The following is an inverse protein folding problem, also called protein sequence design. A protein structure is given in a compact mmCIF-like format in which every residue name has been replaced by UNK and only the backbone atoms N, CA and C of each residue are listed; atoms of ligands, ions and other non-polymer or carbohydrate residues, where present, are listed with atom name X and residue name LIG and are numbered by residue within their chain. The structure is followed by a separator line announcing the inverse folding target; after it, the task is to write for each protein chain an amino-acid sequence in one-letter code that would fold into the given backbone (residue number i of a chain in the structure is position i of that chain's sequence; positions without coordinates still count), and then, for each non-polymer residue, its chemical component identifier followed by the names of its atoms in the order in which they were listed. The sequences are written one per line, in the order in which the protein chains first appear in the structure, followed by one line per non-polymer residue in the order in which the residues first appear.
data_IF_765752830055
#
_entry.id   IF_765752830055
#
_cell.length_a   1.000
_cell.length_b   1.000
_cell.length_c   1.000
_cell.angle_alpha   90.00
_cell.angle_beta   90.00
_cell.angle_gamma   90.00
#
_symmetry.space_group_name_H-M   'P 1'
#
loop_
_entity.id
_entity.type
_entity.pdbx_description
1 polymer ?
#
# COMPACT_ATOMS: atom_id res chain seq x y z
N UNK A 1 7.73 28.52 7.25
CA UNK A 1 6.56 27.32 6.61
C UNK A 1 5.30 27.15 7.16
N UNK A 2 4.52 27.83 6.11
CA UNK A 2 2.71 28.00 6.49
C UNK A 2 2.47 26.72 6.63
N UNK A 3 1.58 26.30 8.20
CA UNK A 3 0.98 25.68 8.36
C UNK A 3 0.06 24.67 6.90
N UNK A 4 0.59 24.20 6.23
CA UNK A 4 -0.21 23.27 4.84
C UNK A 4 -1.77 23.34 5.20
N UNK A 5 -2.60 23.90 4.58
CA UNK A 5 -3.77 23.52 5.26
C UNK A 5 -4.48 22.00 5.46
N UNK A 6 -5.30 21.58 6.54
CA UNK A 6 -5.68 20.11 6.27
C UNK A 6 -6.90 19.91 5.34
N UNK A 7 -7.13 19.11 5.31
CA UNK A 7 -8.50 18.55 4.28
C UNK A 7 -9.46 18.24 5.11
N UNK A 8 -9.24 18.81 6.56
CA UNK A 8 -10.24 18.46 7.49
C UNK A 8 -11.11 17.34 8.07
N UNK A 9 -12.29 17.29 8.18
CA UNK A 9 -12.63 16.18 8.81
C UNK A 9 -13.68 15.10 7.72
N UNK A 10 -13.02 14.32 7.35
CA UNK A 10 -13.59 13.14 6.39
C UNK A 10 -14.32 12.09 6.88
N UNK A 11 -15.08 11.73 5.94
CA UNK A 11 -16.54 10.72 6.29
C UNK A 11 -15.62 9.57 5.31
N UNK A 12 -15.55 8.18 5.49
CA UNK A 12 -15.35 6.75 4.60
C UNK A 12 -16.97 6.65 3.75
N UNK A 13 -17.05 6.17 3.04
CA UNK A 13 -18.01 5.94 2.45
C UNK A 13 -17.90 4.06 1.91
N UNK A 14 -19.00 3.51 2.47
CA UNK A 14 -19.01 2.36 1.50
C UNK A 14 -19.41 1.53 0.29
N UNK A 15 -19.06 1.49 -0.90
CA UNK A 15 -19.59 1.58 -2.47
C UNK A 15 -19.56 -0.26 -2.41
N UNK A 16 -21.09 -0.69 -2.74
CA UNK A 16 -21.23 -1.34 -2.78
C UNK A 16 -21.87 -1.95 -4.23
N UNK A 17 -21.24 -3.52 -4.61
CA UNK A 17 -21.09 -3.70 -6.00
C UNK A 17 -21.72 -5.20 -5.95
N UNK A 18 -22.72 -5.34 -6.32
CA UNK A 18 -23.92 -6.26 -6.87
C UNK A 18 -23.88 -7.21 -8.01
N UNK A 19 -22.51 -7.09 -8.53
CA UNK A 19 -21.96 -7.94 -10.09
C UNK A 19 -20.97 -8.68 -8.85
N UNK A 20 -20.81 -10.17 -9.98
CA UNK A 20 -19.43 -10.76 -9.84
C UNK A 20 -18.16 -10.36 -9.99
N UNK A 21 -17.04 -10.64 -9.19
CA UNK A 21 -15.88 -10.17 -9.62
C UNK A 21 -15.02 -11.36 -9.85
N UNK A 22 -15.00 -12.08 -11.03
CA UNK A 22 -14.09 -13.23 -11.55
C UNK A 22 -12.86 -13.03 -10.97
N UNK A 23 -12.10 -13.52 -10.04
CA UNK A 23 -10.24 -13.79 -9.47
C UNK A 23 -9.73 -14.36 -10.73
N UNK A 24 -8.26 -14.18 -10.66
CA UNK A 24 -7.06 -14.51 -11.42
C UNK A 24 -6.71 -15.84 -10.66
N UNK A 25 -7.42 -16.44 -9.62
CA UNK A 25 -7.74 -17.98 -8.86
C UNK A 25 -8.60 -18.90 -9.46
N UNK A 26 -9.46 -18.25 -10.48
CA UNK A 26 -10.96 -18.99 -11.10
C UNK A 26 -12.02 -18.72 -9.99
N UNK A 27 -11.78 -18.36 -8.71
CA UNK A 27 -12.79 -18.06 -7.76
C UNK A 27 -13.61 -16.93 -8.39
N UNK A 28 -15.03 -16.74 -7.88
CA UNK A 28 -15.87 -15.41 -8.39
C UNK A 28 -16.17 -14.94 -6.39
N UNK A 29 -16.09 -14.02 -6.49
CA UNK A 29 -17.24 -13.18 -5.72
C UNK A 29 -18.32 -12.76 -6.04
N UNK A 30 -19.58 -12.91 -5.83
CA UNK A 30 -20.69 -12.50 -6.33
C UNK A 30 -21.03 -11.58 -6.06
N UNK A 31 -20.73 -10.68 -5.19
CA UNK A 31 -20.49 -9.37 -4.48
C UNK A 31 -19.58 -8.94 -4.02
N UNK A 32 -19.00 -7.47 -4.08
CA UNK A 32 -18.48 -6.76 -3.27
C UNK A 32 -18.46 -5.45 -2.71
N UNK A 33 -17.96 -5.40 -1.25
CA UNK A 33 -17.96 -3.69 -1.57
C UNK A 33 -16.35 -3.22 -1.44
N UNK A 34 -16.44 -1.98 -1.72
CA UNK A 34 -15.02 -1.31 -1.19
C UNK A 34 -14.98 0.41 -0.56
N UNK A 35 -13.93 0.37 0.29
CA UNK A 35 -14.28 1.26 1.64
C UNK A 35 -13.56 2.47 0.77
N UNK A 36 -14.22 3.48 0.65
CA UNK A 36 -13.56 4.60 -0.06
C UNK A 36 -13.37 5.79 0.94
N UNK A 37 -12.46 6.79 0.34
CA UNK A 37 -12.57 8.36 0.99
C UNK A 37 -12.12 9.21 -0.72
N UNK A 38 -12.51 10.37 -0.22
CA UNK A 38 -12.30 11.40 -1.29
C UNK A 38 -11.99 12.40 -0.92
N UNK A 39 -11.20 13.20 -1.20
CA UNK A 39 -10.27 14.92 -1.35
C UNK A 39 -10.61 15.83 -2.60
N UNK A 40 -10.64 16.80 -2.18
CA UNK A 40 -11.00 17.98 -3.52
C UNK A 40 -12.14 17.69 -4.10
N UNK A 41 -12.62 18.25 -5.05
CA UNK A 41 -13.28 18.10 -6.19
C UNK A 41 -13.35 17.85 -7.41
N UNK A 42 -14.03 16.45 -8.02
CA UNK A 42 -13.73 16.30 -9.12
C UNK A 42 -14.29 17.36 -10.39
N UNK A 43 -13.52 17.74 -10.86
CA UNK A 43 -14.15 19.07 -12.02
C UNK A 43 -14.89 18.17 -13.49
N UNK A 44 -15.50 19.28 -14.21
CA UNK A 44 -16.69 18.81 -14.84
C UNK A 44 -16.56 17.98 -16.00
N UNK A 45 -15.32 18.00 -16.97
CA UNK A 45 -14.95 16.85 -17.72
C UNK A 45 -13.93 16.20 -16.91
N UNK A 46 -14.09 15.75 -15.48
CA UNK A 46 -13.73 14.47 -14.86
C UNK A 46 -12.32 13.71 -15.45
N UNK A 47 -11.27 15.07 -15.75
CA UNK A 47 -10.03 14.61 -15.96
C UNK A 47 -8.80 15.12 -14.63
N UNK A 48 -9.02 15.53 -13.66
CA UNK A 48 -8.26 15.68 -12.50
C UNK A 48 -8.64 14.61 -11.48
N UNK A 49 -9.05 13.58 -11.45
CA UNK A 49 -9.38 12.07 -10.66
C UNK A 49 -7.57 11.52 -10.43
N UNK A 50 -7.31 11.43 -9.35
CA UNK A 50 -6.10 10.88 -8.49
C UNK A 50 -6.46 9.72 -7.58
N UNK A 51 -6.05 8.63 -8.08
CA UNK A 51 -5.59 7.20 -7.25
C UNK A 51 -4.94 7.19 -6.23
N UNK A 52 -4.87 7.09 -5.12
CA UNK A 52 -4.14 6.77 -3.97
C UNK A 52 -4.14 5.15 -3.79
N UNK A 53 -3.34 4.13 -4.35
CA UNK A 53 -2.95 2.94 -3.16
C UNK A 53 -1.82 2.75 -2.89
N UNK A 54 -2.74 1.84 -1.08
CA UNK A 54 -2.52 2.21 -0.21
C UNK A 54 -0.84 0.67 -0.18
N UNK A 55 0.29 0.77 0.74
CA UNK A 55 0.84 -0.15 0.72
C UNK A 55 0.42 -1.14 1.93
N UNK A 56 0.61 -2.27 2.47
CA UNK A 56 0.41 -3.71 3.04
C UNK A 56 -0.55 -3.14 4.50
N UNK A 57 -0.37 -2.45 5.11
CA UNK A 57 -0.81 -2.16 6.01
C UNK A 57 -1.79 -0.78 6.26
N UNK A 58 -1.88 0.05 4.74
CA UNK A 58 -2.29 0.99 4.97
C UNK A 58 -4.06 0.62 4.67
N UNK A 59 -4.51 1.85 4.69
CA UNK A 59 -6.46 1.32 3.86
C UNK A 59 -6.74 3.26 3.14
N UNK A 60 -7.75 3.11 3.18
CA UNK A 60 -8.23 4.14 2.38
C UNK A 60 -8.47 5.35 2.88
N UNK A 61 -8.20 5.49 4.74
CA UNK A 61 -8.10 7.26 5.26
C UNK A 61 -6.39 7.69 5.15
N UNK A 62 -6.58 8.36 3.66
CA UNK A 62 -4.97 9.11 3.50
C UNK A 62 -4.66 10.12 3.83
N UNK A 63 -5.87 11.10 3.65
CA UNK A 63 -5.77 12.35 4.93
C UNK A 63 -6.53 12.56 5.63
N UNK A 64 -6.33 13.95 6.68
CA UNK A 64 -7.47 14.38 7.44
C UNK A 64 -7.84 13.90 8.20
N UNK A 65 -8.97 13.66 9.13
CA UNK A 65 -9.28 12.66 10.13
C UNK A 65 -10.99 12.68 10.18
N UNK A 66 -11.19 11.64 10.81
CA UNK A 66 -12.83 10.97 10.77
C UNK A 66 -13.43 11.38 12.22
N UNK A 67 -12.92 12.53 13.07
CA UNK A 67 -12.70 13.15 14.13
C UNK A 67 -12.24 14.38 14.67
N UNK A 68 -12.71 15.44 15.51
CA UNK A 68 -11.38 16.19 15.93
C UNK A 68 -10.92 16.05 16.79
N UNK A 69 -11.28 15.15 17.66
CA UNK A 69 -10.49 14.06 18.70
C UNK A 69 -9.80 13.18 18.31
N UNK A 70 -9.79 12.78 16.92
CA UNK A 70 -8.77 11.90 16.67
C UNK A 70 -7.16 12.50 16.88
N UNK A 71 -6.08 11.60 17.35
CA UNK A 71 -4.86 12.04 17.55
C UNK A 71 -4.18 11.97 16.04
N UNK A 72 -4.26 10.77 15.36
CA UNK A 72 -3.20 11.25 14.21
C UNK A 72 -4.77 11.39 12.54
N UNK A 73 -4.07 12.07 11.62
CA UNK A 73 -4.62 12.21 10.66
C UNK A 73 -4.37 10.87 9.88
N UNK A 74 -4.56 10.43 8.33
CA UNK A 74 -4.47 9.90 7.53
C UNK A 74 -3.07 9.33 7.18
N UNK A 75 -2.79 8.33 6.64
CA UNK A 75 -1.64 7.49 6.74
C UNK A 75 -0.51 8.70 5.58
N UNK A 76 -1.01 9.15 5.00
CA UNK A 76 -0.18 10.39 3.93
C UNK A 76 -0.66 11.60 4.08
N UNK A 77 -1.07 12.35 5.11
CA UNK A 77 -1.61 13.45 5.26
C UNK A 77 -0.82 14.40 4.83
N UNK A 78 0.65 14.24 5.22
CA UNK A 78 2.04 14.82 4.60
C UNK A 78 2.09 15.29 3.56
N UNK A 79 1.49 14.60 1.99
CA UNK A 79 1.35 13.94 0.85
C UNK A 79 0.17 15.09 0.26
N UNK A 80 -1.11 14.66 0.76
CA UNK A 80 -2.50 14.91 0.14
C UNK A 80 -3.01 15.82 0.82
N UNK A 81 -3.64 17.04 0.63
CA UNK A 81 -4.11 17.88 1.14
C UNK A 81 -4.08 19.27 0.17
N UNK A 82 -4.59 20.72 0.70
CA UNK A 82 -4.67 21.93 0.03
C UNK A 82 -3.24 22.51 0.32
N UNK A 83 -2.65 22.44 -1.39
CA UNK A 83 -1.25 23.11 -1.10
C UNK A 83 -0.09 21.83 -1.23
N UNK A 84 -0.32 20.67 -0.85
CA UNK A 84 0.64 20.03 -0.72
C UNK A 84 0.82 19.22 -2.08
N UNK A 85 1.80 18.04 -1.98
CA UNK A 85 2.47 17.65 -3.14
C UNK A 85 1.29 17.30 -4.24
N UNK A 86 0.44 16.22 -3.63
CA UNK A 86 -0.75 15.93 -4.09
C UNK A 86 -1.96 17.06 -3.57
N UNK A 87 -2.02 18.32 -4.24
CA UNK A 87 -3.16 19.22 -4.14
C UNK A 87 -4.19 18.80 -4.35
N UNK A 88 -5.13 18.94 -2.99
CA UNK A 88 -6.36 18.49 -3.21
C UNK A 88 -7.57 19.91 -3.50
N UNK A 89 -6.96 21.24 -3.82
CA UNK A 89 -7.43 22.38 -4.59
C UNK A 89 -7.28 21.97 -6.30
N UNK A 90 -6.56 20.94 -6.25
CA UNK A 90 -6.73 20.92 -7.95
C UNK A 90 -6.98 19.48 -8.33
N UNK A 91 -7.13 18.37 -7.64
CA UNK A 91 -7.13 17.22 -7.20
C UNK A 91 -8.75 17.25 -7.12
N UNK A 92 -9.14 15.69 -7.59
CA UNK A 92 -10.42 15.08 -7.09
C UNK A 92 -9.34 13.66 -6.51
N UNK A 93 -8.97 13.62 -5.38
CA UNK A 93 -8.11 12.44 -5.11
C UNK A 93 -8.93 11.55 -4.19
N UNK A 94 -8.93 10.18 -4.76
CA UNK A 94 -9.93 9.09 -4.27
C UNK A 94 -8.53 8.36 -3.46
N UNK A 95 -8.61 7.54 -1.85
CA UNK A 95 -8.44 6.45 -1.19
C UNK A 95 -9.06 5.38 -0.97
N UNK A 96 -8.48 3.85 -1.48
CA UNK A 96 -9.35 3.19 -0.63
C UNK A 96 -8.83 2.66 0.18
N UNK A 97 -9.37 1.47 0.93
CA UNK A 97 -9.19 -0.25 1.19
C UNK A 97 -9.14 -1.21 0.06
N UNK A 98 -8.03 -1.88 -0.27
CA UNK A 98 -8.25 -3.16 -1.19
C UNK A 98 -9.02 -4.11 -0.32
N UNK A 99 -9.49 -4.78 -1.23
CA UNK A 99 -10.73 -6.06 -1.50
C UNK A 99 -9.44 -6.99 -0.90
N UNK A 100 -9.71 -7.86 -0.02
CA UNK A 100 -8.95 -8.60 1.20
C UNK A 100 -8.13 -7.95 2.37
N UNK A 101 -8.64 -6.14 2.67
CA UNK A 101 -8.24 -5.62 3.41
C UNK A 101 -9.31 -5.92 4.73
N UNK A 102 -8.94 -5.23 5.84
CA UNK A 102 -9.52 -5.57 7.05
C UNK A 102 -10.55 -3.93 7.52
N UNK A 103 -10.31 -2.78 6.68
CA UNK A 103 -10.68 -1.42 6.89
C UNK A 103 -11.88 -1.27 6.17
N UNK A 104 -13.33 -2.31 6.24
CA UNK A 104 -14.30 -1.89 5.57
C UNK A 104 -14.79 -2.54 3.95
N UNK A 105 -13.79 -2.80 3.42
CA UNK A 105 -14.08 -3.58 1.67
C UNK A 105 -13.57 -4.82 2.22
N UNK A 106 -14.96 -5.55 1.23
CA UNK A 106 -14.92 -6.96 1.51
C UNK A 106 -13.65 -7.60 1.58
N UNK A 107 -13.62 -8.37 2.91
CA UNK A 107 -12.28 -8.94 3.32
C UNK A 107 -12.57 -10.22 4.24
N UNK A 108 -12.08 -10.69 4.75
CA UNK A 108 -12.04 -12.06 5.98
C UNK A 108 -12.77 -11.39 6.58
N UNK A 109 -12.84 -10.52 7.18
CA UNK A 109 -14.15 -9.75 8.47
C UNK A 109 -15.05 -9.65 7.83
N UNK A 110 -15.86 -9.93 6.42
CA UNK A 110 -17.26 -9.93 5.79
C UNK A 110 -18.00 -10.69 5.67
N UNK A 111 -18.99 -10.55 6.14
CA UNK A 111 -20.30 -11.96 5.79
C UNK A 111 -20.22 -12.75 4.67
N UNK A 112 -19.55 -14.09 4.44
CA UNK A 112 -20.22 -14.44 3.74
C UNK A 112 -21.68 -15.13 3.20
N UNK A 113 -22.02 -14.76 1.97
CA UNK A 113 -23.37 -13.86 1.85
C UNK A 113 -24.22 -15.85 1.61
N UNK A 114 -23.23 -17.25 1.45
CA UNK A 114 -24.19 -18.20 1.28
C UNK A 114 -23.55 -18.76 2.12
N UNK A 115 -23.20 -18.88 3.70
CA UNK A 115 -22.50 -19.14 5.00
C UNK A 115 -23.76 -18.23 6.09
N UNK A 116 -23.84 -17.02 5.50
CA UNK A 116 -24.27 -15.93 6.93
C UNK A 116 -22.85 -16.20 8.14
N UNK A 117 -22.07 -16.25 7.58
CA UNK A 117 -20.68 -16.39 8.54
C UNK A 117 -19.49 -15.34 8.46
N UNK A 118 -18.73 -14.89 9.11
CA UNK A 118 -17.42 -14.60 8.49
C UNK A 118 -16.73 -15.10 7.46
N UNK A 119 -15.75 -14.91 6.55
CA UNK A 119 -15.42 -15.65 5.24
C UNK A 119 -14.44 -16.32 6.48
N UNK A 120 -13.69 -15.47 7.35
CA UNK A 120 -12.14 -15.81 7.66
C UNK A 120 -11.45 -16.08 6.84
N UNK A 121 -10.84 -18.10 6.37
CA UNK A 121 -9.61 -18.10 6.03
C UNK A 121 -10.31 -18.47 4.39
N UNK A 122 -11.63 -18.70 4.27
CA UNK A 122 -12.38 -19.37 3.30
C UNK A 122 -12.68 -17.85 2.13
N UNK A 123 -12.50 -16.47 2.88
CA UNK A 123 -12.23 -15.45 1.70
C UNK A 123 -11.34 -15.79 0.33
N UNK A 124 -11.49 -15.42 -0.30
CA UNK A 124 -10.78 -16.00 -1.50
C UNK A 124 -9.16 -14.99 -1.61
N UNK A 125 -8.27 -15.84 -2.22
CA UNK A 125 -6.94 -15.17 -1.76
C UNK A 125 -7.20 -14.09 -3.42
N UNK A 126 -6.59 -13.26 -3.39
CA UNK A 126 -6.38 -11.68 -3.96
C UNK A 126 -5.38 -11.57 -4.52
N UNK A 127 -5.43 -11.16 -5.44
CA UNK A 127 -3.60 -10.43 -6.69
C UNK A 127 -4.04 -9.36 -6.67
N UNK A 128 -2.77 -8.31 -7.21
CA UNK A 128 -3.03 -7.23 -7.25
C UNK A 128 -3.61 -6.68 -8.68
N UNK A 129 -3.71 -7.63 -9.32
CA UNK A 129 -4.37 -8.06 -11.01
C UNK A 129 -5.99 -7.89 -10.31
N UNK A 130 -6.57 -8.67 -9.58
CA UNK A 130 -7.69 -8.45 -8.87
C UNK A 130 -8.29 -7.20 -8.18
N UNK A 131 -7.21 -6.78 -7.82
CA UNK A 131 -7.24 -5.27 -7.01
C UNK A 131 -7.58 -4.38 -7.90
N UNK A 132 -6.54 -4.31 -9.24
CA UNK A 132 -6.94 -3.38 -10.14
C UNK A 132 -8.16 -3.14 -11.13
N UNK A 133 -9.03 -4.71 -11.09
CA UNK A 133 -9.91 -5.02 -11.53
C UNK A 133 -11.16 -4.54 -10.77
N UNK A 134 -10.90 -4.44 -9.39
CA UNK A 134 -12.12 -4.04 -8.70
C UNK A 134 -12.00 -2.22 -8.71
N UNK A 135 -10.69 -2.18 -8.32
CA UNK A 135 -10.62 -0.76 -8.94
C UNK A 135 -11.00 0.41 -10.17
N UNK A 136 -10.95 -0.58 -10.83
CA UNK A 136 -11.88 -0.41 -12.28
C UNK A 136 -12.56 -0.49 -12.20
N UNK A 137 -13.75 -1.26 -11.55
CA UNK A 137 -15.19 -1.10 -11.36
C UNK A 137 -15.72 0.36 -10.10
N UNK A 138 -14.74 0.74 -9.83
CA UNK A 138 -14.54 1.93 -8.96
C UNK A 138 -14.78 2.93 -9.55
N UNK A 139 -14.23 3.12 -10.42
CA UNK A 139 -13.56 3.99 -11.54
C UNK A 139 -14.86 4.32 -12.33
N UNK A 140 -15.74 3.26 -12.76
CA UNK A 140 -16.79 2.98 -13.54
C UNK A 140 -18.23 3.70 -12.90
N UNK A 141 -18.26 3.55 -11.43
CA UNK A 141 -18.65 4.29 -10.31
C UNK A 141 -19.17 5.23 -10.32
N UNK A 142 -17.91 5.97 -10.22
CA UNK A 142 -17.14 7.28 -10.14
C UNK A 142 -17.49 8.17 -11.30
N UNK A 143 -17.84 7.60 -12.07
CA UNK A 143 -17.41 8.34 -14.01
C UNK A 143 -16.20 8.63 -14.07
N UNK A 144 -15.10 7.85 -13.86
CA UNK A 144 -13.81 8.12 -14.38
C UNK A 144 -13.32 7.22 -15.25
N UNK A 145 -13.51 8.04 -16.57
CA UNK A 145 -12.61 7.26 -18.09
C UNK A 145 -11.49 7.25 -17.78
N UNK A 146 -10.91 8.09 -17.17
CA UNK A 146 -8.87 7.84 -17.27
C UNK A 146 -8.74 8.29 -15.70
N UNK A 147 -8.20 8.39 -15.17
CA UNK A 147 -6.72 8.51 -13.90
C UNK A 147 -6.28 9.44 -14.46
N UNK A 148 -5.98 10.95 -13.86
CA UNK A 148 -4.93 11.67 -14.00
C UNK A 148 -3.31 11.32 -13.87
N UNK A 149 -3.85 10.61 -12.03
CA UNK A 149 -2.62 9.72 -11.83
C UNK A 149 -3.39 8.49 -11.31
N UNK A 150 -2.22 7.51 -11.23
CA UNK A 150 -2.19 6.67 -10.13
C UNK A 150 -0.91 6.64 -9.39
N UNK A 151 -1.27 6.64 -8.09
CA UNK A 151 -0.10 7.40 -7.18
C UNK A 151 -0.02 6.01 -6.15
N UNK A 152 1.17 5.61 -5.85
CA UNK A 152 1.12 4.32 -4.87
C UNK A 152 2.86 4.04 -4.27
N UNK A 153 3.04 4.04 -2.68
CA UNK A 153 4.46 3.60 -2.49
C UNK A 153 4.20 2.00 -2.58
N UNK A 154 4.93 1.15 -2.35
CA UNK A 154 5.58 -0.30 -1.98
C UNK A 154 4.51 -1.22 -2.62
N UNK A 155 3.74 -1.48 -1.97
CA UNK A 155 2.90 -2.46 -2.50
C UNK A 155 1.90 -1.59 -3.16
N UNK A 156 1.65 -0.09 -2.86
CA UNK A 156 0.81 0.36 -4.11
C UNK A 156 1.29 1.34 -4.97
N UNK A 157 2.55 1.02 -5.31
CA UNK A 157 3.45 1.13 -6.62
C UNK A 157 2.83 0.15 -7.33
N UNK A 158 3.15 -1.33 -7.02
CA UNK A 158 2.79 -2.16 -7.63
C UNK A 158 1.33 -2.47 -8.47
N UNK A 159 0.82 -1.82 -7.74
CA UNK A 159 -1.13 -1.61 -8.07
C UNK A 159 -0.69 -0.74 -8.93
N UNK A 160 -0.56 0.75 -9.00
CA UNK A 160 -0.11 1.37 -9.72
C UNK A 160 0.39 1.03 -11.57
N UNK A 161 1.86 0.37 -10.93
CA UNK A 161 2.11 -0.05 -12.24
C UNK A 161 1.39 -1.25 -13.28
N UNK A 162 0.62 -1.91 -12.45
CA UNK A 162 -0.41 -2.92 -12.83
C UNK A 162 -1.62 -2.52 -13.12
N UNK A 163 -2.11 -1.09 -13.06
CA UNK A 163 -3.05 -0.17 -14.07
C UNK A 163 -2.72 -0.27 -15.47
N UNK A 164 -1.60 0.31 -15.22
CA UNK A 164 -0.71 0.74 -16.97
C UNK A 164 -0.77 -0.25 -17.77
N UNK A 165 -0.92 -1.42 -17.12
CA UNK A 165 -0.55 -3.19 -18.06
C UNK A 165 -1.90 -3.27 -18.26
N UNK A 166 -3.08 -3.38 -17.39
CA UNK A 166 -4.12 -3.72 -17.54
C UNK A 166 -5.37 -2.83 -18.39
N UNK A 167 -4.77 -1.92 -18.50
CA UNK A 167 -6.06 -0.92 -18.93
C UNK A 167 -5.39 1.00 -18.73
N UNK A 168 -4.69 -0.08 -20.20
CA UNK A 168 -3.53 1.55 -20.86
C UNK A 168 -4.20 2.37 -21.49
N UNK A 169 -5.26 2.89 -21.58
CA UNK A 169 -5.99 4.16 -21.90
C UNK A 169 -6.80 4.60 -20.74
N UNK A 170 -7.15 4.21 -19.98
CA UNK A 170 -7.27 4.64 -18.67
C UNK A 170 -6.35 5.46 -17.40
N UNK A 171 -5.45 5.39 -17.68
CA UNK A 171 -4.20 5.99 -16.75
C UNK A 171 -2.80 6.65 -17.93
N UNK A 172 -3.23 8.36 -17.12
CA UNK A 172 -2.45 9.03 -17.77
C UNK A 172 -1.28 9.23 -17.19
N UNK A 173 -0.80 9.18 -15.66
CA UNK A 173 0.84 9.14 -14.87
C UNK A 173 0.32 7.83 -14.05
N UNK A 174 1.43 7.46 -14.28
CA UNK A 174 1.39 6.62 -12.81
C UNK A 174 2.83 7.03 -12.08
N UNK A 175 2.42 7.52 -10.56
CA UNK A 175 3.69 7.55 -10.19
C UNK A 175 3.70 6.48 -9.08
N UNK A 176 5.29 5.69 -9.15
CA UNK A 176 5.65 4.04 -8.51
C UNK A 176 7.18 4.52 -7.53
N UNK A 177 6.68 4.82 -6.36
CA UNK A 177 7.28 4.89 -5.09
C UNK A 177 7.92 4.31 -4.54
N UNK A 178 9.13 3.73 -4.14
CA UNK A 178 9.49 2.66 -3.02
C UNK A 178 9.28 1.11 -3.33
N UNK A 179 8.82 0.91 -4.90
CA UNK A 179 8.40 0.08 -5.00
C UNK A 179 9.69 -1.26 -6.37
N UNK A 180 9.13 -1.84 -6.71
CA UNK A 180 9.73 -2.88 -8.05
C UNK A 180 8.59 -3.46 -8.77
N UNK A 181 9.37 -4.12 -9.60
CA UNK A 181 8.16 -4.97 -10.98
C UNK A 181 7.52 -6.31 -10.48
N UNK A 182 8.88 -6.76 -9.60
CA UNK A 182 8.24 -7.94 -8.45
C UNK A 182 9.19 -8.12 -7.19
N UNK A 183 8.57 -8.82 -6.05
CA UNK A 183 9.88 -9.17 -5.15
C UNK A 183 10.78 -10.41 -5.16
N UNK A 184 12.00 -9.72 -4.63
CA UNK A 184 12.75 -10.79 -4.52
C UNK A 184 12.70 -12.24 -3.92
N UNK A 185 13.56 -12.86 -4.06
CA UNK A 185 13.11 -14.05 -3.24
C UNK A 185 13.62 -13.66 -1.39
N UNK A 186 15.05 -13.12 -1.31
CA UNK A 186 14.79 -12.55 -0.24
C UNK A 186 13.49 -11.95 0.40
N UNK A 187 12.84 -11.37 -0.23
CA UNK A 187 11.32 -10.66 0.46
C UNK A 187 10.34 -11.79 0.65
N UNK A 188 10.06 -12.61 -0.47
CA UNK A 188 9.44 -13.77 -0.52
C UNK A 188 9.54 -14.81 1.21
N UNK A 189 11.12 -14.64 1.47
CA UNK A 189 11.61 -15.20 2.21
C UNK A 189 10.53 -14.79 3.61
N UNK A 190 11.26 -13.94 3.96
CA UNK A 190 10.49 -13.15 5.11
C UNK A 190 9.16 -12.51 5.17
N UNK A 191 8.38 -12.79 3.82
CA UNK A 191 6.92 -12.92 3.79
C UNK A 191 6.61 -14.24 4.61
N UNK A 192 7.09 -15.31 3.66
CA UNK A 192 7.18 -16.49 4.23
C UNK A 192 7.14 -16.78 5.86
N UNK A 193 8.04 -16.51 6.82
CA UNK A 193 8.41 -16.16 8.07
C UNK A 193 7.77 -15.66 8.63
N UNK A 194 6.98 -14.64 8.22
CA UNK A 194 6.03 -14.02 9.02
C UNK A 194 4.42 -14.65 8.97
N UNK A 195 4.52 -15.36 7.88
CA UNK A 195 3.21 -16.14 7.61
C UNK A 195 3.43 -17.15 8.41
N UNK A 196 4.37 -18.11 8.81
CA UNK A 196 4.67 -19.06 9.72
C UNK A 196 4.36 -18.99 11.18
N UNK A 197 4.67 -17.55 11.18
CA UNK A 197 4.72 -17.02 12.99
C UNK A 197 3.05 -16.98 12.60
N UNK A 198 2.19 -16.57 11.93
CA UNK A 198 0.70 -16.92 12.12
C UNK A 198 -0.03 -18.09 12.10
N UNK A 199 0.32 -18.68 11.03
CA UNK A 199 -0.06 -19.89 10.66
C UNK A 199 0.25 -20.98 11.85
N UNK A 200 1.07 -20.73 12.75
CA UNK A 200 1.78 -21.62 13.64
C UNK A 200 1.40 -21.33 15.20
N UNK A 201 0.67 -20.24 15.15
CA UNK A 201 0.02 -19.65 16.08
C UNK A 201 -1.67 -20.83 16.60
N UNK A 202 -1.25 -20.87 18.02
CA UNK A 202 -1.92 -21.98 18.91
C UNK A 202 -3.62 -20.98 18.84
N UNK A 203 -4.14 -20.22 18.64
CA UNK A 203 -5.03 -19.24 18.74
C UNK A 203 -5.24 -19.28 17.64
N UNK A 204 -4.72 -19.18 16.11
CA UNK A 204 -5.26 -18.68 14.68
C UNK A 204 -6.77 -19.95 14.36
N UNK A 205 -6.48 -21.54 14.84
CA UNK A 205 -7.89 -22.10 14.02
C UNK A 205 -7.59 -22.43 13.08
N UNK A 206 -6.83 -22.37 12.15
CA UNK A 206 -7.11 -22.74 10.65
C UNK A 206 -7.73 -21.38 9.74
N UNK A 207 -8.01 -19.99 10.58
CA UNK A 207 -7.64 -18.96 9.68
C UNK A 207 -9.33 -18.49 10.78
N UNK A 208 -10.01 -19.45 11.00
CA UNK A 208 -11.33 -19.22 11.56
C UNK A 208 -11.56 -18.67 13.32
N UNK A 209 -10.21 -18.07 13.58
CA UNK A 209 -10.46 -17.67 15.26
C UNK A 209 -11.24 -16.89 15.96
N UNK A 210 -11.74 -16.12 14.52
CA UNK A 210 -13.04 -14.99 15.69
C UNK A 210 -14.39 -16.18 15.82
N UNK A 211 -14.77 -16.90 15.01
CA UNK A 211 -15.36 -17.72 15.74
C UNK A 211 -15.34 -19.07 16.67
N UNK A 212 -14.46 -19.03 17.31
CA UNK A 212 -13.70 -19.33 18.46
C UNK A 212 -13.18 -18.16 20.04
N UNK A 213 -13.20 -17.19 19.14
CA UNK A 213 -13.19 -15.74 20.44
C UNK A 213 -11.72 -15.81 20.57
N UNK A 214 -10.91 -16.32 19.71
CA UNK A 214 -9.63 -16.23 19.98
C UNK A 214 -9.13 -14.74 18.74
N UNK A 215 -7.74 -14.73 18.96
CA UNK A 215 -7.08 -13.64 18.33
C UNK A 215 -5.40 -14.35 17.67
N UNK A 216 -4.60 -14.92 16.89
CA UNK A 216 -3.43 -15.22 16.56
C UNK A 216 -2.60 -14.31 16.94
N UNK A 217 -2.47 -13.56 17.79
CA UNK A 217 -1.81 -12.26 18.78
C UNK A 217 -0.56 -12.14 18.71
N UNK A 218 0.00 -13.84 19.18
CA UNK A 218 1.92 -14.08 19.34
C UNK A 218 1.95 -13.97 17.29
N UNK A 219 1.72 -14.56 16.90
CA UNK A 219 2.19 -14.75 15.41
C UNK A 219 1.94 -13.43 14.79
N UNK A 220 0.84 -12.71 14.80
CA UNK A 220 0.89 -11.23 14.56
C UNK A 220 1.51 -10.42 14.89
N UNK A 221 1.78 -10.75 15.87
CA UNK A 221 2.79 -9.54 16.68
C UNK A 221 4.56 -9.99 15.73
N UNK A 222 4.75 -11.25 15.87
CA UNK A 222 6.27 -11.15 15.58
C UNK A 222 6.02 -11.23 14.01
N UNK A 223 5.15 -11.30 13.06
CA UNK A 223 5.01 -10.46 11.91
C UNK A 223 5.21 -9.68 11.88
N UNK A 224 4.64 -8.97 12.43
CA UNK A 224 4.73 -7.08 12.54
C UNK A 224 6.33 -6.52 13.22
N UNK A 225 6.92 -7.37 13.98
CA UNK A 225 8.33 -6.80 14.36
C UNK A 225 9.14 -7.90 13.41
N UNK A 226 9.05 -8.28 12.58
CA UNK A 226 9.88 -9.06 11.18
C UNK A 226 9.57 -7.81 10.21
N UNK A 227 8.22 -7.25 10.06
CA UNK A 227 8.10 -6.02 8.94
C UNK A 227 9.15 -4.66 9.29
N UNK A 228 9.15 -4.08 10.71
CA UNK A 228 9.38 -2.87 11.23
C UNK A 228 11.34 -3.24 11.41
N UNK A 229 11.83 -4.56 11.31
CA UNK A 229 12.96 -4.37 10.99
C UNK A 229 13.76 -4.73 9.40
N UNK A 230 12.70 -4.52 8.86
CA UNK A 230 12.95 -4.80 6.86
C UNK A 230 12.59 -3.54 6.31
N UNK A 231 11.65 -2.75 6.96
CA UNK A 231 11.32 -1.58 6.69
C UNK A 231 12.07 0.03 7.24
N UNK A 232 13.06 -0.45 8.52
CA UNK A 232 13.77 0.37 9.00
C UNK A 232 15.29 0.39 8.12
N UNK A 233 16.27 0.98 7.96
CA UNK A 233 17.52 1.53 8.30
C UNK A 233 18.34 1.19 9.20
N UNK A 234 19.45 0.16 9.11
CA UNK A 234 20.44 -0.26 9.97
C UNK A 234 20.95 1.27 10.46
N UNK A 235 21.38 2.09 10.10
CA UNK A 235 21.69 3.12 10.51
C UNK A 235 20.78 4.15 10.93
N UNK A 236 19.55 4.22 11.01
CA UNK A 236 18.12 4.69 11.74
C UNK A 236 18.25 3.98 13.00
N UNK A 237 18.14 2.27 12.78
CA UNK A 237 17.82 1.94 14.18
C UNK A 237 19.40 1.40 14.97
N UNK A 238 20.56 1.98 14.43
CA UNK A 238 21.49 2.08 15.41
C UNK A 238 21.76 3.36 15.93
N UNK A 239 21.39 4.87 15.14
CA UNK A 239 21.28 6.13 15.70
C UNK A 239 20.14 5.84 16.53
N UNK A 240 18.85 5.49 16.41
CA UNK A 240 17.87 5.55 17.23
C UNK A 240 18.07 4.78 18.96
N UNK A 241 18.23 4.16 18.77
CA UNK A 241 18.59 2.83 19.80
C UNK A 241 20.00 2.43 20.52
N UNK A 242 20.56 2.15 18.93
CA UNK A 242 22.44 1.99 19.60
C UNK A 242 22.21 0.37 20.27
N UNK A 243 22.98 0.34 21.44
CA UNK A 243 22.90 -0.85 22.45
C UNK A 243 22.25 -0.66 23.40
N UNK A 244 21.54 0.68 23.59
CA UNK A 244 21.50 0.93 25.08
C UNK A 244 20.10 0.05 25.38
N UNK A 245 20.43 -0.34 27.01
CA UNK A 245 19.86 -1.03 28.15
C UNK A 245 18.91 -0.22 28.78
N UNK A 246 17.46 -0.81 29.21
CA UNK A 246 16.26 -0.13 29.89
C UNK A 246 16.47 -0.81 31.24
N UNK A 247 17.77 -0.94 31.65
CA UNK A 247 18.80 -1.38 33.04
C UNK A 247 19.63 -0.88 33.07
N UNK A 248 20.10 -1.04 34.34
CA UNK A 248 21.92 -0.29 34.90
C UNK A 248 22.39 -2.01 34.40
N UNK A 249 22.52 -2.55 33.46
CA UNK A 249 23.32 -3.91 33.33
C UNK A 249 22.17 -4.96 32.62
N UNK A 250 23.15 -6.04 32.14
CA UNK A 250 22.64 -7.29 31.93
C UNK A 250 21.63 -7.88 33.04
N UNK A 251 20.52 -8.57 32.46
CA UNK A 251 19.84 -9.68 33.42
C UNK A 251 20.16 -10.43 33.05
N UNK A 252 20.58 -11.34 32.05
CA UNK A 252 21.15 -12.28 31.36
C UNK A 252 19.93 -13.58 31.87
N UNK A 253 18.80 -12.75 31.13
CA UNK A 253 17.58 -13.76 30.92
C UNK A 253 16.77 -13.59 29.23
N UNK A 254 15.72 -13.92 28.87
CA UNK A 254 14.74 -13.74 27.76
C UNK A 254 13.86 -13.12 27.92
N UNK A 255 13.88 -12.11 28.65
CA UNK A 255 13.06 -10.61 28.86
C UNK A 255 13.38 -9.61 28.15
N UNK A 256 13.15 -8.61 27.96
CA UNK A 256 13.37 -7.41 27.63
C UNK A 256 14.49 -6.12 28.57
N UNK A 257 15.81 -6.70 27.54
CA UNK A 257 16.79 -6.07 27.94
C UNK A 257 17.31 -4.74 26.96
N UNK A 258 17.19 -4.63 25.87
CA UNK A 258 17.49 -3.60 24.85
C UNK A 258 16.47 -2.86 24.66
N UNK A 259 16.58 -1.17 24.36
CA UNK A 259 15.31 -0.87 24.03
C UNK A 259 14.89 -0.85 22.71
N UNK A 260 15.39 -1.34 22.00
CA UNK A 260 15.22 -1.34 20.51
C UNK A 260 14.12 -2.93 20.29
N UNK A 261 14.31 -4.10 21.48
CA UNK A 261 13.71 -4.98 22.15
C UNK A 261 12.22 -4.39 22.17
N UNK A 262 12.38 -3.73 23.49
CA UNK A 262 10.99 -2.97 23.69
C UNK A 262 10.66 -1.88 22.69
N UNK A 263 10.82 -1.60 21.59
CA UNK A 263 10.41 -1.25 20.30
C UNK A 263 9.68 -1.62 19.71
N UNK A 264 10.61 -3.30 19.20
CA UNK A 264 10.17 -4.05 18.15
C UNK A 264 8.35 -4.89 18.88
N UNK A 265 8.60 -5.44 20.29
CA UNK A 265 7.29 -5.75 21.17
C UNK A 265 6.16 -3.98 21.21
N UNK A 266 6.53 -3.22 21.22
CA UNK A 266 5.28 -2.48 21.44
C UNK A 266 4.64 -2.66 19.75
N UNK A 267 5.74 -2.52 18.57
CA UNK A 267 5.18 -2.34 17.66
C UNK A 267 4.21 -3.24 17.05
N UNK A 268 4.87 -4.37 17.98
CA UNK A 268 4.29 -5.82 17.30
C UNK A 268 2.43 -5.73 18.26
N UNK A 269 2.49 -5.16 19.57
CA UNK A 269 1.15 -5.46 20.48
C UNK A 269 0.22 -4.42 19.78
N UNK A 270 0.84 -3.10 19.13
CA UNK A 270 0.10 -2.17 18.62
C UNK A 270 -0.81 -2.50 17.50
N UNK A 271 0.31 -3.49 16.93
CA UNK A 271 -0.42 -3.84 15.30
C UNK A 271 -1.96 -4.97 15.52
N UNK A 272 -1.80 -5.61 16.90
CA UNK A 272 -2.55 -7.02 17.01
C UNK A 272 -3.87 -6.10 16.90
N UNK A 273 -4.13 -5.34 17.57
CA UNK A 273 -5.38 -4.35 17.71
C UNK A 273 -5.85 -3.61 16.66
N UNK A 274 -5.46 -3.74 15.43
CA UNK A 274 -5.94 -2.75 14.83
C UNK A 274 -5.36 -3.50 13.49
N UNK A 275 -4.92 -4.30 13.27
CA UNK A 275 -4.82 -5.47 11.64
C UNK A 275 -5.51 -7.13 11.66
N UNK A 276 -5.57 -7.24 10.88
CA UNK A 276 -6.20 -8.78 10.58
C UNK A 276 -5.46 -9.90 10.41
N UNK A 277 -5.34 -11.03 10.78
CA UNK A 277 -4.56 -11.79 10.73
C UNK A 277 -4.61 -12.38 9.39
N UNK A 278 -5.54 -12.89 9.02
CA UNK A 278 -5.79 -13.31 7.60
C UNK A 278 -5.67 -12.67 6.53
N UNK A 279 -6.03 -11.23 6.61
CA UNK A 279 -5.67 -9.89 5.75
C UNK A 279 -4.31 -9.92 5.74
N UNK A 280 -3.31 -9.98 6.88
CA UNK A 280 -1.86 -9.67 6.67
C UNK A 280 -1.47 -11.09 5.76
N UNK A 281 -1.91 -12.44 5.97
CA UNK A 281 -1.61 -13.26 4.95
C UNK A 281 -2.20 -13.29 3.41
N UNK A 282 -3.27 -12.67 3.45
CA UNK A 282 -3.82 -12.24 1.73
C UNK A 282 -2.35 -11.35 1.09
N UNK A 283 -2.46 -10.29 2.01
CA UNK A 283 -1.76 -8.81 1.87
C UNK A 283 -0.27 -9.21 1.16
N UNK A 284 0.71 -10.11 1.99
CA UNK A 284 1.47 -10.83 1.64
C UNK A 284 1.42 -11.91 0.61
N UNK A 285 0.09 -12.26 0.41
CA UNK A 285 0.67 -12.81 -0.99
C UNK A 285 0.05 -12.86 -2.06
N UNK A 286 -0.48 -11.19 -2.51
CA UNK A 286 -0.50 -10.66 -3.22
C UNK A 286 0.78 -9.76 -3.61
N UNK A 287 1.71 -9.64 -2.79
CA UNK A 287 3.10 -9.19 -2.86
C UNK A 287 3.62 -10.65 -3.80
N UNK A 288 3.93 -11.74 -2.94
CA UNK A 288 4.27 -12.99 -3.62
C UNK A 288 4.14 -13.25 -5.01
N UNK A 289 2.77 -13.07 -5.49
CA UNK A 289 2.30 -13.47 -6.81
C UNK A 289 2.72 -12.30 -7.75
N UNK A 290 3.11 -10.89 -7.48
CA UNK A 290 3.41 -9.85 -8.14
C UNK A 290 4.17 -10.05 -9.15
N UNK A 291 4.40 -10.11 -10.43
CA UNK A 291 5.35 -10.58 -11.60
C UNK A 291 4.26 -10.14 -12.75
N UNK A 292 4.30 -8.75 -13.15
CA UNK A 292 3.73 -8.49 -14.52
C UNK A 292 4.61 -9.53 -15.81
N UNK A 293 5.82 -9.65 -15.70
CA UNK A 293 6.88 -10.08 -16.75
C UNK A 293 6.20 -11.24 -17.11
N UNK A 294 5.73 -12.35 -15.98
CA UNK A 294 5.09 -13.35 -16.27
C UNK A 294 4.44 -13.85 -17.43
N UNK A 295 2.88 -13.51 -17.61
CA UNK A 295 2.23 -12.93 -18.83
C UNK A 295 2.96 -12.65 -20.32
N UNK A 296 4.15 -12.51 -20.35
CA UNK A 296 4.65 -11.63 -21.08
C UNK A 296 6.38 -12.54 -21.79
N UNK A 297 6.36 -13.93 -20.85
CA UNK A 297 7.40 -14.55 -21.56
C UNK A 297 8.57 -14.01 -20.71
N UNK A 298 8.55 -13.43 -19.72
CA UNK A 298 9.39 -13.08 -18.36
C UNK A 298 10.07 -11.80 -18.69
N UNK A 299 9.45 -10.94 -19.88
CA UNK A 299 10.41 -9.52 -19.99
C UNK A 299 8.96 -8.65 -19.79
N UNK A 300 10.00 -7.52 -18.83
CA UNK A 300 9.32 -7.05 -18.41
C UNK A 300 9.02 -5.80 -19.02
N UNK A 301 9.54 -5.35 -20.29
CA UNK A 301 10.17 -4.19 -21.55
C UNK A 301 8.53 -5.24 -22.39
N UNK A 302 8.33 -6.16 -22.73
CA UNK A 302 7.09 -6.88 -23.58
C UNK A 302 5.68 -6.19 -22.63
N UNK A 303 6.10 -6.77 -20.94
CA UNK A 303 4.56 -6.35 -20.80
C UNK A 303 4.72 -4.49 -20.88
N UNK A 304 5.14 -3.64 -20.79
CA UNK A 304 5.35 -2.61 -20.65
C UNK A 304 5.08 -1.97 -21.99
N UNK A 305 4.82 -2.40 -23.14
CA UNK A 305 5.30 -2.68 -24.47
C UNK A 305 3.62 -1.16 -25.26
N UNK A 306 2.68 -1.76 -24.58
CA UNK A 306 1.09 -1.53 -24.98
C UNK A 306 1.10 -0.26 -23.91
N UNK A 307 1.75 0.16 -22.78
CA UNK A 307 1.02 1.02 -21.84
C UNK A 307 1.32 2.61 -22.41
N UNK A 308 0.18 3.46 -21.88
CA UNK A 308 0.34 4.59 -22.39
C UNK A 308 0.84 5.52 -21.73
N UNK A 309 0.55 5.70 -20.17
CA UNK A 309 0.77 6.65 -19.09
C UNK A 309 1.86 6.45 -18.96
N UNK A 310 2.48 7.69 -18.56
CA UNK A 310 4.01 8.69 -18.00
C UNK A 310 4.48 8.06 -16.78
N UNK A 311 5.39 8.14 -16.59
CA UNK A 311 5.81 7.48 -15.28
C UNK A 311 6.75 8.58 -14.53
N UNK A 312 6.51 8.72 -13.17
CA UNK A 312 7.36 8.81 -12.10
C UNK A 312 7.98 7.86 -11.27
N UNK A 313 9.23 7.60 -10.84
CA UNK A 313 9.23 6.98 -10.37
C UNK A 313 10.76 7.42 -9.45
N UNK A 314 10.12 6.85 -7.96
CA UNK A 314 11.00 7.43 -6.76
C UNK A 314 11.62 6.25 -6.05
N UNK A 315 12.79 6.20 -5.15
CA UNK A 315 13.38 5.34 -4.56
C UNK A 315 14.21 5.86 -3.52
N UNK A 316 14.58 5.56 -2.59
CA UNK A 316 15.23 5.77 -1.10
C UNK A 316 16.90 5.18 -1.04
N UNK A 317 17.33 5.77 -1.26
CA UNK A 317 19.14 5.58 -0.91
C UNK A 317 18.98 4.15 0.44
N UNK A 318 18.31 4.03 1.12
CA UNK A 318 18.33 3.11 2.32
C UNK A 318 17.52 2.77 2.34
N UNK A 319 16.54 2.51 1.59
CA UNK A 319 15.93 1.28 1.04
C UNK A 319 16.25 -0.13 0.59
N UNK A 320 16.67 -0.93 1.48
CA UNK A 320 17.39 -2.64 1.03
C UNK A 320 16.01 -3.05 1.00
N UNK A 321 14.86 -3.10 0.95
CA UNK A 321 13.64 -4.34 0.79
C UNK A 321 13.22 -4.03 -0.53
N UNK A 322 12.97 -2.78 -0.93
CA UNK A 322 12.94 -2.38 -2.26
C UNK A 322 13.86 -1.29 -2.89
N UNK A 323 15.06 -2.22 -2.91
CA UNK A 323 16.52 -0.95 -3.13
C UNK A 323 16.65 -0.44 -4.43
N UNK A 324 17.32 0.94 -4.52
CA UNK A 324 17.30 1.65 -5.60
C UNK A 324 17.35 1.10 -7.09
N UNK A 325 18.25 -0.33 -7.07
CA UNK A 325 18.66 -1.55 -7.93
C UNK A 325 17.04 -1.86 -8.43
N UNK A 326 16.19 -2.45 -7.81
CA UNK A 326 14.99 -2.93 -8.13
C UNK A 326 14.09 -1.65 -8.89
N UNK A 327 14.09 -0.61 -8.45
CA UNK A 327 13.13 0.42 -9.36
C UNK A 327 13.94 1.08 -10.35
N UNK A 328 15.75 1.26 -10.32
CA UNK A 328 16.12 0.89 -11.47
C UNK A 328 15.97 -0.28 -12.66
N UNK A 329 15.92 -1.46 -12.30
CA UNK A 329 14.95 -2.62 -13.38
C UNK A 329 13.29 -1.73 -14.05
N UNK A 330 12.83 -1.36 -13.32
CA UNK A 330 11.29 -0.88 -13.88
C UNK A 330 11.59 0.46 -14.84
N UNK A 331 12.64 1.15 -14.68
CA UNK A 331 13.44 2.38 -15.09
C UNK A 331 14.25 1.86 -16.81
N UNK A 332 15.04 0.96 -16.37
CA UNK A 332 15.91 0.45 -17.82
C UNK A 332 14.41 -0.03 -18.85
N UNK A 333 13.44 -1.07 -18.60
CA UNK A 333 12.47 -1.64 -18.92
C UNK A 333 11.52 -0.44 -19.40
N UNK A 334 10.77 0.30 -18.68
CA UNK A 334 10.42 1.75 -19.54
C UNK A 334 10.93 2.10 -20.76
N UNK A 335 12.67 2.78 -20.11
CA UNK A 335 13.10 3.40 -21.45
C UNK A 335 13.66 2.22 -22.76
N UNK A 336 13.65 0.47 -22.08
CA UNK A 336 13.69 0.20 -23.95
C UNK A 336 12.43 -0.23 -23.95
N UNK A 337 11.00 0.12 -23.60
CA UNK A 337 9.90 0.11 -23.92
C UNK A 337 9.81 1.29 -24.65
N UNK A 338 10.01 2.66 -24.70
CA UNK A 338 10.11 3.65 -25.50
C UNK A 338 8.98 4.79 -24.17
N UNK A 339 8.73 4.23 -23.42
CA UNK A 339 7.85 4.71 -22.36
C UNK A 339 8.76 6.25 -21.75
N UNK A 340 7.76 7.46 -21.64
CA UNK A 340 8.20 8.61 -21.09
C UNK A 340 8.78 7.66 -19.18
N UNK A 341 9.56 8.62 -18.86
CA UNK A 341 9.96 8.16 -17.44
C UNK A 341 10.59 9.20 -16.98
N UNK A 342 10.20 9.69 -15.72
CA UNK A 342 11.29 10.37 -14.86
C UNK A 342 11.66 9.85 -13.10
N UNK A 343 12.73 9.40 -13.28
CA UNK A 343 13.59 8.96 -11.96
C UNK A 343 14.05 9.87 -11.13
N UNK A 344 14.00 9.43 -9.85
CA UNK A 344 14.63 10.33 -8.19
C UNK A 344 15.16 8.94 -7.63
N UNK A 345 16.42 9.27 -7.19
CA UNK A 345 16.54 8.95 -5.91
C UNK A 345 17.21 9.63 -4.65
N UNK A 346 16.15 9.83 -3.97
CA UNK A 346 16.19 10.47 -2.75
C UNK A 346 16.91 9.82 -1.39
N UNK A 347 17.90 10.76 -1.43
CA UNK A 347 19.05 9.99 -0.35
C UNK A 347 18.38 10.73 1.02
N UNK A 348 18.00 9.01 1.82
CA UNK A 348 16.89 9.36 3.17
C UNK A 348 17.85 8.24 3.68
N UNK A 349 17.65 8.03 5.85
CA UNK A 349 17.91 7.43 6.94
C UNK A 349 17.03 6.50 7.13
N UNK A 350 15.52 6.95 6.30
CA UNK A 350 14.54 5.80 7.00
C UNK A 350 14.02 4.69 6.60
N UNK A 351 14.87 4.33 5.86
CA UNK A 351 14.82 2.60 4.97
C UNK A 351 13.51 2.73 4.00
N UNK A 352 12.40 1.99 3.88
CA UNK A 352 11.79 1.24 3.31
C UNK A 352 10.46 2.61 3.85
N UNK A 353 10.80 3.01 4.98
CA UNK A 353 9.48 3.80 5.12
C UNK A 353 9.36 5.57 5.03
N UNK A 354 10.61 5.64 4.13
CA UNK A 354 11.27 6.90 3.79
C UNK A 354 9.73 7.35 2.89
N UNK A 355 9.15 6.65 2.00
CA UNK A 355 7.99 7.66 1.18
C UNK A 355 6.52 8.04 2.17
N UNK A 356 6.69 7.38 3.42
CA UNK A 356 5.88 8.02 4.89
C UNK A 356 5.73 9.53 5.39
N UNK A 357 7.68 9.67 5.00
CA UNK A 357 8.16 10.10 5.99
C UNK A 357 8.03 11.89 4.95
N UNK A 358 8.10 12.89 6.02
CA UNK A 358 8.37 14.29 5.36
C UNK A 358 10.15 14.37 4.98
N UNK A 359 10.16 14.42 3.81
CA UNK A 359 11.37 14.65 2.88
C UNK A 359 10.74 15.84 2.31
N UNK A 360 12.05 16.55 2.13
CA UNK A 360 11.43 18.55 1.26
C UNK A 360 12.19 17.25 0.22
N UNK A 361 12.66 17.05 -0.35
CA UNK A 361 13.41 16.97 -1.49
C UNK A 361 12.53 15.91 -2.15
N UNK A 362 12.41 14.74 -1.36
CA UNK A 362 10.57 14.33 -2.18
C UNK A 362 9.92 14.71 -2.50
N UNK A 363 9.16 15.67 -1.58
CA UNK A 363 8.00 15.92 -1.39
C UNK A 363 7.84 17.15 -2.79
N UNK A 364 8.87 17.93 -2.83
CA UNK A 364 9.10 18.62 -3.77
C UNK A 364 9.41 18.10 -5.17
N UNK A 365 9.79 16.91 -5.00
CA UNK A 365 9.82 16.02 -6.65
C UNK A 365 8.71 15.79 -7.29
N UNK A 366 7.69 15.02 -5.75
CA UNK A 366 6.47 14.85 -6.67
C UNK A 366 5.83 15.59 -6.53
N UNK A 367 5.49 17.33 -5.72
CA UNK A 367 4.51 18.44 -6.56
C UNK A 367 5.62 18.61 -7.75
N UNK A 368 6.55 18.95 -8.03
CA UNK A 368 7.09 19.37 -9.91
C UNK A 368 6.51 18.20 -10.61
N UNK A 369 6.25 16.81 -9.81
CA UNK A 369 5.67 16.07 -10.74
C UNK A 369 4.09 16.54 -11.37
N UNK A 370 3.49 16.36 -10.31
CA UNK A 370 2.15 16.81 -10.41
C UNK A 370 1.19 17.99 -10.48
N UNK A 371 2.54 19.10 -10.80
CA UNK A 371 2.45 19.92 -11.66
C UNK A 371 2.33 19.58 -13.11
N UNK A 372 3.19 18.21 -13.81
CA UNK A 372 2.57 18.37 -14.77
C UNK A 372 1.54 17.81 -15.29
N UNK A 373 1.37 16.65 -14.72
CA UNK A 373 -0.05 16.14 -14.22
C UNK A 373 -1.08 17.53 -14.09
N UNK A 374 -1.41 17.98 -13.56
CA UNK A 374 -2.04 19.50 -13.64
C UNK A 374 -2.37 20.06 -15.54
N UNK A 375 -0.84 20.04 -15.74
CA UNK A 375 -1.05 20.63 -17.44
C UNK A 375 -1.62 20.19 -18.28
N UNK A 376 -1.37 18.77 -18.28
CA UNK A 376 -1.59 17.33 -18.90
C UNK A 376 -3.22 17.47 -18.94
N UNK A 377 -4.01 17.71 -17.62
CA UNK A 377 -5.17 17.50 -16.83
C UNK A 377 -5.81 18.75 -18.25
N UNK A 378 -5.28 19.80 -18.30
CA UNK A 378 -5.86 21.31 -18.65
C UNK A 378 -5.62 21.11 -20.38
N UNK A 379 -4.84 20.38 -21.07
CA UNK A 379 -4.45 20.42 -22.48
C UNK A 379 -5.22 19.80 -23.04
#
# INVERSE_FOLDING_TARGET
MSQSASVGIVTPQKIPFEMPLVLENGKTLPRFDLMIETYGELNAEKNNAVLICHALSGNHHVAGRHSAEDKYAGWWDNMVGPGKPIDTERFFVVGLNNLGGCDGSSGPLSINPETGREYGADFPVVTVKDWVKSQAALADYLGIEQWAAIVGGSLGGMQALQWTISYPERVRHALVIASAPKLSTQNIAFNDVARQAILTDPDFNEGHYRSHNTVPARGLRIARMMGHITYLAEDGLGKKFGRDLRSNGYQYGYGVEFEVESYLRYQGDKFVGRFDANTYLLMTKALDYFDPAADFGDSLTRALQNVKAKFFVASFSTDWRFSPARSKELVKALIAAHKPVQYIEVKSNHGHDAFLMEDEAYMRAVAAYMNNVDKDCRS
#
